data_IF_322535139491
#
_entry.id   IF_322535139491
#
_cell.length_a   1.000
_cell.length_b   1.000
_cell.length_c   1.000
_cell.angle_alpha   90.00
_cell.angle_beta   90.00
_cell.angle_gamma   90.00
#
_symmetry.space_group_name_H-M   'P 1'
#
loop_
_entity.id
_entity.type
_entity.pdbx_description
1 polymer ?
#
# COMPACT_ATOMS: atom_id res chain seq x y z
N UNK A 1 0.43 -5.37 3.49
CA UNK A 1 0.05 -5.83 4.32
C UNK A 1 -0.72 -5.31 5.79
N UNK A 2 -2.11 -5.42 5.71
CA UNK A 2 -3.27 -4.93 6.37
C UNK A 2 -3.06 -4.99 7.58
N UNK A 3 -2.05 -5.23 8.52
CA UNK A 3 -1.86 -5.44 9.62
C UNK A 3 -1.81 -4.87 11.40
N UNK A 4 -1.76 -3.38 10.52
CA UNK A 4 -1.35 -2.31 12.10
C UNK A 4 -2.85 -2.26 12.86
N UNK A 5 -3.86 -1.83 11.96
CA UNK A 5 -4.87 -1.49 12.93
C UNK A 5 -6.29 -2.71 13.77
N UNK A 6 -6.53 -3.61 12.84
CA UNK A 6 -6.35 -4.88 13.25
C UNK A 6 -6.17 -5.90 14.12
N UNK A 7 -4.86 -5.63 14.25
CA UNK A 7 -3.38 -6.67 14.93
C UNK A 7 -3.47 -5.61 16.06
N UNK A 8 -3.90 -4.29 16.40
CA UNK A 8 -3.49 -3.93 17.46
C UNK A 8 -4.65 -4.13 18.13
N UNK A 9 -6.22 -3.62 17.81
CA UNK A 9 -7.16 -4.42 18.57
C UNK A 9 -7.83 -5.71 19.04
N UNK A 10 -7.00 -6.59 18.35
CA UNK A 10 -6.61 -8.02 18.85
C UNK A 10 -5.81 -7.83 19.92
N UNK A 11 -4.40 -7.46 19.30
CA UNK A 11 -3.67 -8.09 20.96
C UNK A 11 -4.00 -7.21 22.04
N UNK A 12 -4.41 -5.96 21.98
CA UNK A 12 -5.14 -5.36 23.27
C UNK A 12 -5.93 -6.07 24.27
N UNK A 13 -6.63 -6.67 23.33
CA UNK A 13 -8.06 -7.58 23.95
C UNK A 13 -7.17 -8.90 25.02
N UNK A 14 -6.16 -9.61 23.80
CA UNK A 14 -5.38 -10.94 24.26
C UNK A 14 -4.01 -10.72 24.99
N UNK A 15 -3.66 -9.89 24.40
CA UNK A 15 -1.94 -10.00 25.13
C UNK A 15 -2.07 -7.93 26.42
N UNK A 16 -2.14 -8.07 27.37
CA UNK A 16 -2.10 -7.00 28.68
C UNK A 16 -0.66 -6.54 28.28
N UNK A 17 0.24 -6.66 28.05
CA UNK A 17 1.44 -6.23 28.05
C UNK A 17 2.04 -5.64 26.59
N UNK A 18 1.16 -6.07 25.35
CA UNK A 18 1.32 -5.26 24.11
C UNK A 18 0.85 -3.56 24.03
N UNK A 19 1.83 -2.68 23.50
CA UNK A 19 1.53 -1.54 23.63
C UNK A 19 1.22 -0.77 22.04
N UNK A 20 0.73 0.36 21.71
CA UNK A 20 -0.11 0.18 20.14
C UNK A 20 0.91 0.47 18.90
N UNK A 21 2.01 1.00 19.69
CA UNK A 21 3.35 1.03 18.25
C UNK A 21 4.24 -0.20 18.23
N UNK A 22 3.88 0.07 16.98
CA UNK A 22 4.94 -1.47 15.78
C UNK A 22 4.85 -1.34 14.38
N UNK A 23 5.87 -2.22 14.16
CA UNK A 23 6.62 -2.17 12.76
C UNK A 23 6.27 -3.40 12.69
N UNK A 24 6.03 -3.95 10.72
CA UNK A 24 6.34 -4.90 10.29
C UNK A 24 6.88 -4.93 9.20
N UNK A 25 7.56 -5.70 8.56
CA UNK A 25 8.31 -6.01 7.66
C UNK A 25 8.24 -7.56 7.17
N UNK A 26 7.89 -7.35 5.54
CA UNK A 26 7.71 -9.00 5.18
C UNK A 26 8.90 -8.97 3.72
N UNK A 27 9.64 -9.80 4.00
CA UNK A 27 10.37 -10.23 2.72
C UNK A 27 9.84 -11.07 1.96
N UNK A 28 9.48 -11.02 0.49
CA UNK A 28 9.46 -12.67 -0.20
C UNK A 28 9.94 -12.66 -1.55
N UNK A 29 10.52 -13.73 -1.87
CA UNK A 29 11.23 -14.03 -2.67
C UNK A 29 10.46 -14.17 -4.21
N UNK A 30 9.86 -13.68 -5.15
CA UNK A 30 9.82 -14.04 -6.18
C UNK A 30 10.73 -14.59 -7.50
N UNK A 31 11.64 -15.15 -7.02
CA UNK A 31 12.68 -15.94 -8.02
C UNK A 31 11.83 -17.19 -8.50
N UNK A 32 11.14 -17.78 -8.04
CA UNK A 32 10.61 -19.31 -8.29
C UNK A 32 8.81 -19.02 -9.11
N UNK A 33 8.40 -19.81 -9.74
CA UNK A 33 6.86 -19.86 -9.79
C UNK A 33 6.10 -19.54 -8.72
N UNK A 34 6.01 -19.84 -7.77
CA UNK A 34 5.31 -18.93 -6.95
C UNK A 34 6.37 -18.42 -5.55
N UNK A 35 6.00 -16.94 -5.19
CA UNK A 35 6.46 -16.22 -4.41
C UNK A 35 6.49 -16.87 -2.99
N UNK A 36 7.89 -17.09 -2.17
CA UNK A 36 7.61 -17.68 -0.98
C UNK A 36 8.32 -15.99 0.28
N UNK A 37 7.54 -16.20 1.12
CA UNK A 37 8.31 -15.92 1.99
C UNK A 37 9.74 -15.88 2.66
N UNK A 38 10.49 -15.24 2.53
CA UNK A 38 11.85 -15.15 3.31
C UNK A 38 12.27 -14.47 4.77
N UNK A 39 11.20 -13.79 5.17
CA UNK A 39 11.77 -13.25 6.37
C UNK A 39 10.20 -12.53 6.69
N UNK A 40 9.88 -12.59 8.26
CA UNK A 40 8.68 -11.96 8.77
C UNK A 40 9.91 -11.08 9.89
N UNK A 41 9.64 -9.71 9.91
CA UNK A 41 10.03 -9.30 11.20
C UNK A 41 8.86 -7.97 11.20
N UNK A 42 8.89 -8.25 12.89
CA UNK A 42 8.03 -7.80 13.82
C UNK A 42 8.89 -6.99 15.08
N UNK A 43 8.49 -5.91 15.13
CA UNK A 43 9.17 -4.86 16.34
C UNK A 43 7.50 -4.64 16.93
N UNK A 44 7.28 -4.44 18.05
CA UNK A 44 6.20 -4.62 19.09
C UNK A 44 6.57 -3.87 20.39
N UNK A 45 6.03 -2.61 20.49
CA UNK A 45 6.33 -2.27 21.87
C UNK A 45 5.31 -3.00 22.88
N UNK A 46 5.99 -3.40 24.03
CA UNK A 46 5.64 -3.73 25.46
C UNK A 46 5.67 -3.15 26.72
N UNK A 47 4.89 -3.84 27.56
CA UNK A 47 5.32 -3.50 28.89
C UNK A 47 6.77 -3.90 29.57
N UNK A 48 7.27 -2.84 30.45
CA UNK A 48 8.39 -2.85 30.91
C UNK A 48 8.60 -4.43 31.46
N UNK A 49 7.92 -5.33 32.20
CA UNK A 49 7.15 -6.37 33.06
C UNK A 49 6.56 -7.31 32.20
N UNK A 50 7.09 -8.31 31.69
CA UNK A 50 6.73 -8.79 30.28
C UNK A 50 7.71 -10.08 29.80
N UNK A 51 7.24 -11.44 30.04
CA UNK A 51 7.81 -12.76 29.79
C UNK A 51 8.06 -12.45 28.23
N UNK A 52 9.60 -12.55 27.80
CA UNK A 52 9.99 -12.38 26.51
C UNK A 52 9.49 -13.83 25.84
N UNK A 53 9.91 -14.73 26.38
CA UNK A 53 9.68 -16.36 25.46
C UNK A 53 8.53 -16.35 25.13
N UNK A 54 7.51 -16.25 26.27
CA UNK A 54 6.09 -16.26 25.75
C UNK A 54 5.61 -15.10 24.96
N UNK A 55 5.90 -14.26 24.85
CA UNK A 55 5.57 -12.93 23.47
C UNK A 55 6.34 -13.27 22.61
N UNK A 56 7.38 -13.84 22.43
CA UNK A 56 8.05 -14.15 21.01
C UNK A 56 6.88 -15.20 20.33
N UNK A 57 6.91 -15.91 21.41
CA UNK A 57 6.26 -17.81 21.24
C UNK A 57 4.38 -16.91 20.50
N UNK A 58 3.88 -16.29 21.21
CA UNK A 58 2.34 -15.80 20.60
C UNK A 58 2.60 -14.65 19.45
N UNK A 59 3.67 -13.81 19.58
CA UNK A 59 3.62 -13.14 18.22
C UNK A 59 3.71 -14.19 16.88
N UNK A 60 4.34 -14.98 17.57
CA UNK A 60 4.67 -16.55 15.82
C UNK A 60 3.81 -17.15 15.80
N UNK A 61 3.16 -17.50 16.37
CA UNK A 61 1.90 -18.32 16.13
C UNK A 61 0.39 -17.46 16.12
N UNK A 62 0.34 -16.98 16.98
CA UNK A 62 -1.11 -15.62 16.92
C UNK A 62 -0.88 -15.08 15.84
N UNK A 63 0.17 -14.34 15.18
CA UNK A 63 0.13 -13.01 14.30
C UNK A 63 0.74 -13.60 12.88
N UNK A 64 1.91 -13.77 13.27
CA UNK A 64 2.37 -13.85 12.16
C UNK A 64 1.99 -15.35 11.11
N UNK A 65 2.03 -16.58 11.73
CA UNK A 65 1.40 -17.35 11.19
C UNK A 65 0.18 -17.74 10.76
N UNK A 66 -0.79 -17.20 11.96
CA UNK A 66 -2.15 -17.07 11.93
C UNK A 66 -2.41 -16.06 10.43
N UNK A 67 -1.42 -14.74 10.00
CA UNK A 67 -1.75 -14.45 8.57
C UNK A 67 -0.78 -15.34 7.44
N UNK A 68 -0.01 -15.78 7.85
CA UNK A 68 0.42 -16.21 6.64
C UNK A 68 -0.16 -17.34 5.93
N UNK A 69 -1.31 -18.39 7.17
CA UNK A 69 -2.08 -19.56 6.90
C UNK A 69 -3.50 -18.98 5.97
N UNK A 70 -3.66 -17.37 6.16
CA UNK A 70 -4.57 -16.38 5.44
C UNK A 70 -4.22 -16.63 3.92
N UNK A 71 -3.17 -16.29 3.60
CA UNK A 71 -2.55 -16.05 2.26
C UNK A 71 -2.08 -17.17 1.65
N UNK A 72 -2.41 -18.27 2.29
CA UNK A 72 -1.67 -19.94 1.67
C UNK A 72 -0.49 -19.55 1.29
N UNK A 73 0.56 -19.42 2.24
CA UNK A 73 2.17 -18.46 2.37
C UNK A 73 2.75 -19.53 2.86
N UNK A 74 4.13 -19.97 2.42
CA UNK A 74 4.96 -20.96 2.99
C UNK A 74 5.25 -20.86 4.75
N UNK A 75 5.36 -21.39 5.84
CA UNK A 75 5.28 -21.55 7.14
C UNK A 75 6.93 -21.26 7.57
N UNK A 76 8.05 -21.96 6.58
CA UNK A 76 9.46 -22.24 7.10
C UNK A 76 10.05 -21.02 6.36
N UNK A 77 10.09 -19.74 7.18
CA UNK A 77 10.24 -18.16 6.83
C UNK A 77 11.26 -18.03 8.42
N UNK A 78 12.09 -17.34 8.04
CA UNK A 78 12.98 -16.31 8.80
C UNK A 78 12.16 -15.83 9.70
N UNK A 79 12.33 -15.36 11.20
CA UNK A 79 11.58 -14.76 11.85
C UNK A 79 12.36 -14.14 12.75
N UNK A 80 12.24 -12.81 13.12
CA UNK A 80 12.68 -11.52 13.53
C UNK A 80 11.41 -10.75 14.90
N UNK A 81 11.88 -11.01 15.76
CA UNK A 81 10.70 -10.53 16.71
C UNK A 81 11.21 -9.49 17.61
N UNK A 82 11.29 -8.25 17.57
CA UNK A 82 11.96 -7.18 18.27
C UNK A 82 13.84 -7.19 18.60
N UNK A 83 14.03 -7.62 17.27
CA UNK A 83 15.67 -7.67 17.13
C UNK A 83 16.25 -6.71 18.01
N UNK A 84 16.31 -5.67 17.73
CA UNK A 84 17.13 -4.89 19.22
C UNK A 84 16.81 -5.08 20.18
N UNK A 85 15.69 -6.01 20.91
CA UNK A 85 15.71 -6.35 21.81
C UNK A 85 14.38 -5.37 22.97
N UNK A 86 14.24 -4.43 23.81
CA UNK A 86 13.34 -4.64 24.27
C UNK A 86 12.91 -3.14 23.82
N UNK A 87 11.46 -2.85 23.49
CA UNK A 87 11.03 -1.71 23.00
C UNK A 87 9.69 -1.60 23.83
N UNK A 88 10.51 -0.60 25.08
CA UNK A 88 9.55 -0.18 25.83
C UNK A 88 9.13 1.33 25.90
N UNK A 89 9.84 1.81 25.08
CA UNK A 89 9.29 3.47 24.87
C UNK A 89 8.70 3.54 23.24
N UNK A 90 7.92 4.27 22.87
CA UNK A 90 7.11 4.03 21.83
C UNK A 90 5.98 5.17 21.30
N UNK A 91 5.19 4.83 21.03
CA UNK A 91 4.39 6.27 20.02
C UNK A 91 4.86 7.68 19.97
N UNK A 92 3.78 8.26 20.51
CA UNK A 92 4.55 9.66 20.35
C UNK A 92 5.25 10.52 21.11
N UNK A 93 6.04 9.41 22.26
CA UNK A 93 6.91 10.15 23.40
C UNK A 93 8.27 9.24 23.17
N UNK A 94 8.65 8.47 21.89
CA UNK A 94 9.66 7.46 21.17
C UNK A 94 9.39 8.49 20.10
N UNK A 95 8.49 8.86 19.25
CA UNK A 95 8.73 9.96 18.24
C UNK A 95 6.93 10.18 17.74
N UNK A 96 7.06 11.63 18.18
CA UNK A 96 6.09 12.16 17.94
C UNK A 96 5.68 11.75 16.05
N UNK A 97 6.08 11.70 15.31
CA UNK A 97 5.73 11.34 13.67
C UNK A 97 5.53 12.68 12.98
N UNK A 98 5.54 12.61 11.77
CA UNK A 98 5.61 13.76 10.61
C UNK A 98 4.63 13.21 9.52
N UNK A 99 3.18 13.60 9.76
CA UNK A 99 2.38 13.48 8.33
C UNK A 99 2.85 13.56 7.14
N UNK A 100 3.32 12.61 6.37
CA UNK A 100 3.50 12.43 5.07
C UNK A 100 5.26 11.99 4.80
N UNK A 101 5.38 10.93 5.81
CA UNK A 101 6.74 10.66 6.35
C UNK A 101 6.69 9.44 6.19
N UNK A 102 5.74 8.44 5.82
CA UNK A 102 5.54 6.91 5.61
C UNK A 102 4.89 6.49 3.85
N UNK A 103 5.05 7.54 3.02
CA UNK A 103 4.75 7.60 1.94
C UNK A 103 4.91 6.35 0.97
N UNK A 104 5.23 5.19 1.03
CA UNK A 104 5.67 3.61 0.77
C UNK A 104 4.69 3.22 1.54
N UNK A 105 4.74 3.40 2.97
CA UNK A 105 3.84 2.53 3.90
C UNK A 105 2.37 3.06 3.29
N UNK A 106 2.22 3.88 3.28
CA UNK A 106 0.87 4.74 2.67
C UNK A 106 0.38 4.17 1.26
N UNK A 107 1.31 3.33 0.48
CA UNK A 107 0.69 3.24 -0.62
C UNK A 107 1.35 2.15 -1.56
N UNK A 108 2.54 1.19 -1.80
CA UNK A 108 2.74 -0.08 -2.49
C UNK A 108 3.81 -0.81 -1.73
N UNK A 109 3.72 -0.06 -0.08
CA UNK A 109 5.25 -0.65 0.40
C UNK A 109 6.74 -1.49 -0.59
N UNK A 110 7.26 -0.47 -1.66
CA UNK A 110 7.95 -0.89 -2.23
C UNK A 110 8.37 -1.68 -3.48
N UNK A 111 6.98 -2.56 -3.75
CA UNK A 111 6.92 -3.19 -4.68
C UNK A 111 6.63 -2.37 -5.82
N UNK A 112 5.87 -1.18 -6.23
CA UNK A 112 6.09 -0.03 -7.11
C UNK A 112 6.05 1.17 -7.05
N UNK A 113 7.13 1.54 -7.84
CA UNK A 113 7.82 3.18 -7.46
C UNK A 113 7.21 4.47 -6.80
N UNK A 114 7.46 5.25 -6.08
CA UNK A 114 6.72 6.72 -5.90
C UNK A 114 7.38 8.00 -6.09
N UNK A 115 6.77 8.69 -6.46
CA UNK A 115 6.73 10.07 -6.82
C UNK A 115 7.26 10.87 -5.68
N UNK A 116 6.87 10.44 -4.39
CA UNK A 116 7.83 11.64 -2.98
C UNK A 116 6.67 12.09 -2.72
N UNK A 117 5.36 12.39 -3.51
CA UNK A 117 4.37 13.54 -2.65
C UNK A 117 3.96 13.25 -2.15
N UNK A 118 3.62 13.63 -0.59
CA UNK A 118 2.41 12.96 0.44
C UNK A 118 1.08 13.64 0.01
N UNK A 119 0.50 12.53 0.24
CA UNK A 119 -1.11 12.86 -0.09
C UNK A 119 -2.03 13.56 0.94
N UNK A 120 -1.53 13.57 2.45
CA UNK A 120 -2.62 14.24 3.66
C UNK A 120 -2.35 15.69 3.90
N UNK A 121 -3.16 16.52 3.28
CA UNK A 121 -3.41 17.97 3.86
C UNK A 121 -3.30 18.68 2.37
N UNK A 122 -3.31 17.36 1.12
CA UNK A 122 -3.41 18.26 0.01
C UNK A 122 -4.91 18.24 -0.68
N UNK A 123 -5.32 19.18 -0.93
CA UNK A 123 -6.51 19.67 -1.52
C UNK A 123 -6.57 18.41 -3.28
N UNK A 124 -8.00 18.09 -3.89
CA UNK A 124 -7.34 17.73 -5.14
C UNK A 124 -7.19 18.27 -6.64
N UNK A 125 -6.45 19.61 -6.74
CA UNK A 125 -5.69 20.53 -7.47
C UNK A 125 -4.26 20.08 -7.50
N UNK A 126 -4.19 18.97 -6.58
CA UNK A 126 -2.39 18.65 -6.37
C UNK A 126 -2.20 17.45 -6.32
N UNK A 127 -1.41 17.45 -8.06
CA UNK A 127 -1.48 16.49 -8.81
C UNK A 127 -0.37 15.32 -7.98
N UNK A 128 0.11 15.48 -7.09
CA UNK A 128 1.17 14.80 -5.97
C UNK A 128 0.09 13.50 -5.31
N UNK A 129 -1.19 14.07 -5.45
CA UNK A 129 -2.21 13.37 -4.93
C UNK A 129 -3.56 13.14 -5.79
N UNK A 130 -4.00 13.67 -6.17
CA UNK A 130 -4.83 13.22 -7.82
C UNK A 130 -4.55 12.90 -8.79
N UNK A 131 -3.04 12.88 -9.35
CA UNK A 131 -2.83 12.01 -10.59
C UNK A 131 -2.19 10.83 -9.61
N UNK A 132 -2.05 10.29 -8.24
CA UNK A 132 -1.37 9.13 -8.00
C UNK A 132 -3.04 8.05 -7.90
N UNK A 133 -3.66 8.53 -7.49
CA UNK A 133 -5.23 7.95 -7.65
C UNK A 133 -5.37 7.74 -9.13
N UNK A 134 -5.24 8.90 -10.06
CA UNK A 134 -5.71 8.33 -11.23
C UNK A 134 -4.38 7.61 -12.24
N UNK A 135 -3.07 7.41 -11.67
CA UNK A 135 -2.42 6.44 -11.99
C UNK A 135 -2.89 4.83 -11.32
N UNK A 136 -3.61 4.72 -10.33
CA UNK A 136 -4.12 3.47 -9.47
C UNK A 136 -5.42 3.21 -10.44
N UNK A 137 -6.30 4.20 -10.78
CA UNK A 137 -7.50 3.86 -11.65
C UNK A 137 -7.53 3.48 -13.02
N UNK A 138 -6.46 4.31 -13.70
CA UNK A 138 -5.87 3.96 -15.04
C UNK A 138 -5.21 2.15 -15.15
N UNK A 139 -4.27 1.99 -13.94
CA UNK A 139 -3.93 0.39 -14.11
C UNK A 139 -4.75 -0.24 -13.47
N UNK A 140 -5.38 -0.18 -13.33
CA UNK A 140 -6.85 -1.11 -12.68
C UNK A 140 -8.13 -1.35 -13.84
N UNK A 141 -7.97 -0.01 -14.47
CA UNK A 141 -8.75 -0.57 -16.03
C UNK A 141 -8.19 -1.50 -16.80
N UNK A 142 -6.60 -0.76 -17.26
CA UNK A 142 -5.91 -1.58 -17.99
C UNK A 142 -5.97 -2.99 -17.72
N UNK A 143 -5.53 -3.61 -16.70
CA UNK A 143 -5.59 -4.88 -15.90
C UNK A 143 -6.60 -5.73 -16.49
N UNK A 144 -8.10 -4.76 -16.22
CA UNK A 144 -9.59 -5.43 -15.97
C UNK A 144 -9.18 -5.76 -17.84
N UNK A 145 -8.69 -5.10 -18.80
CA UNK A 145 -9.32 -4.56 -19.89
C UNK A 145 -8.62 -6.06 -20.50
N UNK A 146 -7.97 -6.66 -19.85
CA UNK A 146 -7.07 -7.44 -20.10
C UNK A 146 -5.86 -7.82 -21.17
N UNK A 147 -5.12 -6.52 -20.81
CA UNK A 147 -4.17 -5.67 -21.73
C UNK A 147 -2.84 -5.79 -21.47
N UNK A 148 -3.04 -6.58 -20.39
CA UNK A 148 -1.48 -6.91 -19.65
C UNK A 148 -2.01 -7.64 -18.30
N UNK A 149 -1.15 -8.42 -16.96
CA UNK A 149 -1.68 -8.66 -15.89
C UNK A 149 -0.99 -7.98 -14.58
N UNK A 150 0.06 -6.81 -15.13
CA UNK A 150 0.56 -5.97 -14.17
C UNK A 150 0.89 -4.50 -14.90
N UNK A 151 0.75 -3.63 -14.35
CA UNK A 151 0.88 -2.28 -14.73
C UNK A 151 1.60 -1.43 -13.22
N UNK A 152 2.64 -0.77 -13.71
CA UNK A 152 3.01 0.74 -13.04
C UNK A 152 2.77 1.57 -13.98
N UNK A 153 2.46 2.75 -13.73
CA UNK A 153 2.09 3.87 -14.83
C UNK A 153 2.48 5.08 -13.78
N UNK A 154 3.24 6.20 -14.42
CA UNK A 154 3.85 7.31 -13.87
C UNK A 154 3.32 8.64 -14.75
N UNK A 155 2.98 9.61 -14.06
CA UNK A 155 2.43 11.18 -15.19
C UNK A 155 3.28 11.90 -14.27
N UNK A 156 3.97 12.59 -14.95
CA UNK A 156 4.51 13.74 -14.73
C UNK A 156 4.04 14.86 -16.00
N UNK A 157 3.51 16.27 -14.62
CA UNK A 157 3.10 17.48 -14.70
C UNK A 157 4.32 18.35 -14.53
N UNK A 158 4.30 19.26 -14.92
CA UNK A 158 4.75 20.51 -15.38
C UNK A 158 4.08 22.01 -14.72
N UNK A 159 4.65 22.76 -13.67
CA UNK A 159 4.10 24.02 -12.98
C UNK A 159 3.35 24.67 -14.16
N UNK A 160 1.86 25.24 -14.49
CA UNK A 160 1.91 26.34 -15.32
C UNK A 160 0.96 25.38 -16.93
N UNK A 161 1.38 23.88 -16.81
CA UNK A 161 0.70 23.33 -17.88
C UNK A 161 0.02 22.56 -17.39
N UNK A 162 -1.18 22.53 -17.95
CA UNK A 162 -2.65 21.25 -18.14
C UNK A 162 -2.04 19.79 -18.21
N UNK A 163 -1.52 19.81 -19.20
CA UNK A 163 -1.36 18.49 -19.50
C UNK A 163 0.01 17.80 -19.29
N UNK A 164 -0.50 16.02 -18.83
CA UNK A 164 0.95 15.34 -18.76
C UNK A 164 1.56 16.27 -19.29
N UNK A 165 3.46 16.20 -19.08
CA UNK A 165 4.38 16.47 -19.87
C UNK A 165 5.03 14.98 -20.71
N UNK A 166 5.01 13.77 -19.56
CA UNK A 166 5.16 12.43 -19.67
C UNK A 166 4.26 11.57 -19.34
N UNK A 167 3.84 10.68 -19.83
CA UNK A 167 3.14 9.26 -19.45
C UNK A 167 4.38 7.79 -19.85
N UNK A 168 4.93 7.27 -18.70
CA UNK A 168 5.59 6.22 -18.59
C UNK A 168 4.64 5.09 -18.22
N UNK A 169 4.85 3.69 -18.53
CA UNK A 169 4.09 2.29 -18.36
C UNK A 169 4.97 1.84 -18.08
N UNK A 170 5.10 0.41 -17.33
CA UNK A 170 5.75 -0.31 -17.40
C UNK A 170 4.75 -1.95 -17.04
N UNK A 171 4.60 -2.69 -17.75
CA UNK A 171 3.94 -3.57 -17.63
C UNK A 171 4.59 -5.34 -16.99
N UNK A 172 6.00 -4.98 -16.68
CA UNK A 172 7.04 -5.95 -15.84
C UNK A 172 6.54 -7.23 -17.28
N UNK A 173 7.03 -7.04 -18.33
CA UNK A 173 6.92 -8.32 -18.93
C UNK A 173 5.53 -8.85 -19.24
N UNK A 174 4.75 -8.66 -18.65
CA UNK A 174 3.08 -9.29 -19.04
C UNK A 174 2.21 -8.70 -19.93
N UNK A 175 2.46 -7.94 -20.86
CA UNK A 175 1.60 -7.39 -21.67
C UNK A 175 1.25 -8.65 -22.57
N UNK A 176 0.08 -8.13 -23.13
CA UNK A 176 -1.01 -9.10 -24.29
C UNK A 176 -1.09 -8.11 -25.33
N UNK A 177 -0.68 -7.28 -25.73
CA UNK A 177 -1.06 -6.23 -27.03
C UNK A 177 0.29 -5.33 -26.51
N UNK A 178 0.97 -4.62 -27.72
CA UNK A 178 2.10 -4.14 -27.93
C UNK A 178 1.73 -2.65 -26.98
N UNK A 179 3.11 -1.98 -26.22
CA UNK A 179 3.09 -1.22 -25.26
C UNK A 179 2.62 0.54 -25.80
N UNK A 180 2.92 0.49 -27.64
CA UNK A 180 2.01 1.50 -27.74
C UNK A 180 0.46 1.64 -27.88
N UNK A 181 0.09 0.39 -27.77
CA UNK A 181 -1.63 0.18 -28.05
C UNK A 181 -1.97 0.50 -26.64
N UNK A 182 -1.29 0.34 -25.57
CA UNK A 182 -1.89 0.56 -24.65
C UNK A 182 -1.60 1.97 -24.33
N UNK A 183 -0.77 2.72 -24.85
CA UNK A 183 -0.58 3.80 -24.60
C UNK A 183 -1.29 4.85 -24.91
N UNK A 184 -1.44 4.57 -26.11
CA UNK A 184 -3.04 5.31 -26.68
C UNK A 184 -3.99 5.10 -26.44
N UNK A 185 -4.52 3.80 -25.99
CA UNK A 185 -5.48 3.42 -25.63
C UNK A 185 -5.35 4.76 -23.95
N UNK A 186 -4.73 4.72 -23.47
CA UNK A 186 -4.39 5.60 -21.89
C UNK A 186 -4.77 6.89 -22.34
N UNK A 187 -4.34 7.47 -23.27
CA UNK A 187 -4.27 8.73 -23.67
C UNK A 187 -5.72 9.20 -24.58
N UNK A 188 -6.21 8.19 -25.24
CA UNK A 188 -7.60 8.26 -25.78
C UNK A 188 -8.72 8.44 -24.52
N UNK A 189 -8.78 7.44 -23.74
CA UNK A 189 -9.54 7.20 -22.85
C UNK A 189 -9.65 7.79 -21.58
N UNK A 190 -8.68 8.64 -20.90
CA UNK A 190 -8.39 9.09 -19.79
C UNK A 190 -7.98 10.57 -19.86
N UNK A 191 -8.46 11.53 -19.62
CA UNK A 191 -8.66 13.41 -19.54
C UNK A 191 -7.50 13.23 -18.33
N UNK A 192 -5.85 13.59 -18.50
CA UNK A 192 -5.16 13.71 -17.38
C UNK A 192 -5.15 14.93 -16.94
N UNK A 193 -5.86 15.84 -17.70
CA UNK A 193 -5.86 17.19 -16.92
C UNK A 193 -6.04 17.30 -15.58
N UNK A 194 -5.60 17.85 -14.62
CA UNK A 194 -5.99 18.13 -13.00
C UNK A 194 -7.56 18.17 -13.23
N UNK A 195 -8.10 18.92 -14.05
CA UNK A 195 -9.55 19.07 -13.82
C UNK A 195 -10.40 17.86 -14.17
N UNK A 196 -9.90 17.31 -15.58
CA UNK A 196 -10.40 15.98 -15.67
C UNK A 196 -9.70 14.91 -15.09
N UNK A 197 -9.26 14.84 -13.93
CA UNK A 197 -8.76 14.11 -13.08
C UNK A 197 -10.02 14.11 -12.11
N UNK A 198 -10.37 15.03 -11.68
CA UNK A 198 -10.83 15.64 -10.31
C UNK A 198 -12.46 15.29 -10.64
N UNK A 199 -12.85 15.87 -11.91
CA UNK A 199 -14.04 14.99 -12.65
C UNK A 199 -14.36 13.68 -12.86
N UNK A 200 -13.41 13.25 -13.31
CA UNK A 200 -13.49 11.44 -13.65
C UNK A 200 -13.87 11.08 -11.91
N UNK A 201 -12.71 11.12 -11.20
CA UNK A 201 -12.91 10.28 -9.74
C UNK A 201 -13.59 11.11 -8.74
N UNK A 202 -14.27 12.04 -9.23
CA UNK A 202 -15.45 12.93 -8.89
C UNK A 202 -14.48 13.20 -6.99
N UNK A 203 -13.65 13.94 -7.12
CA UNK A 203 -12.37 14.14 -5.92
C UNK A 203 -13.29 15.01 -5.11
N UNK A 204 -14.10 16.20 -5.61
CA UNK A 204 -14.87 17.28 -4.50
C UNK A 204 -15.74 16.39 -3.80
N UNK A 205 -16.17 15.08 -3.64
CA UNK A 205 -16.48 14.65 -2.16
C UNK A 205 -16.12 14.21 -1.50
N UNK A 206 -16.73 13.64 -0.26
CA UNK A 206 -16.07 13.04 0.78
C UNK A 206 -15.62 11.93 1.37
N UNK A 207 -14.47 11.47 -0.05
CA UNK A 207 -14.03 10.12 -0.01
C UNK A 207 -12.72 9.52 0.65
N UNK A 208 -12.18 10.74 1.46
CA UNK A 208 -10.78 11.02 1.72
C UNK A 208 -10.22 10.53 3.12
N UNK A 209 -11.53 10.16 3.98
CA UNK A 209 -11.75 9.14 4.80
C UNK A 209 -11.11 8.07 4.70
N UNK A 210 -11.98 7.38 3.48
CA UNK A 210 -11.89 6.15 2.90
C UNK A 210 -10.21 5.93 2.62
N UNK A 211 -10.08 6.80 2.06
CA UNK A 211 -8.08 6.73 1.71
C UNK A 211 -7.49 7.15 2.43
N UNK A 212 -7.73 7.42 3.89
CA UNK A 212 -6.57 7.55 5.22
C UNK A 212 -5.47 6.77 5.22
N UNK A 213 -5.73 5.93 4.65
CA UNK A 213 -5.18 4.52 5.57
C UNK A 213 -4.78 3.50 3.77
N UNK A 214 -3.42 3.81 3.65
CA UNK A 214 -2.73 3.16 2.49
C UNK A 214 -3.26 4.24 1.39
N UNK A 215 -3.62 5.17 1.08
CA UNK A 215 -3.98 6.31 -0.17
C UNK A 215 -5.16 5.07 -1.03
N UNK A 216 -4.79 5.46 -2.69
CA UNK A 216 -5.71 5.39 -3.67
C UNK A 216 -5.54 3.06 -3.77
N UNK A 217 -4.62 2.68 -2.67
CA UNK A 217 -4.05 0.84 -2.56
C UNK A 217 -4.83 0.65 -1.85
N UNK A 218 -5.61 0.97 -0.94
CA UNK A 218 -6.87 1.05 0.04
C UNK A 218 -7.71 -0.13 -0.35
N UNK A 219 -8.76 -0.96 0.53
CA UNK A 219 -9.61 -1.72 0.07
C UNK A 219 -11.03 -0.89 -0.26
N UNK A 220 -10.81 0.18 0.02
CA UNK A 220 -12.42 1.12 -0.52
C UNK A 220 -11.99 1.75 -1.44
N UNK A 221 -10.85 1.02 -2.35
CA UNK A 221 -10.88 1.59 -3.87
C UNK A 221 -12.01 2.60 -4.78
N UNK A 222 -10.41 3.57 -5.48
CA UNK A 222 -11.51 4.42 -6.77
C UNK A 222 -11.58 2.94 -7.30
N UNK A 223 -12.90 2.75 -7.74
CA UNK A 223 -13.11 1.73 -8.29
C UNK A 223 -12.98 1.33 -10.19
N UNK A 224 -12.23 1.20 -10.39
CA UNK A 224 -12.01 0.19 -11.67
C UNK A 224 -13.57 0.25 -12.17
N UNK A 225 -14.41 0.68 -12.97
CA UNK A 225 -15.03 0.74 -13.73
C UNK A 225 -15.41 -1.02 -13.26
N UNK A 226 -16.75 -1.09 -12.54
CA UNK A 226 -17.02 -2.35 -11.82
C UNK A 226 -18.47 -2.71 -12.96
N UNK A 227 -17.98 -3.88 -13.44
CA UNK A 227 -19.40 -4.45 -14.04
C UNK A 227 -19.81 -5.27 -12.90
N UNK A 228 -21.40 -5.17 -13.37
CA UNK A 228 -22.78 -5.64 -12.36
C UNK A 228 -21.60 -6.91 -11.95
N UNK A 229 -21.33 -7.60 -12.10
CA UNK A 229 -21.01 -8.90 -11.68
C UNK A 229 -19.76 -9.06 -10.20
N UNK A 230 -19.45 -7.90 -9.74
CA UNK A 230 -18.82 -7.96 -8.50
C UNK A 230 -19.62 -7.45 -7.26
N UNK A 231 -20.48 -7.57 -7.43
CA UNK A 231 -22.04 -7.08 -6.10
C UNK A 231 -22.62 -8.34 -5.46
#
# INVERSE_FOLDING_TARGET
VRSSAASDVYKRQTFKWARPDMKAQVTIDYTDEKPVIDTILMSIQHDDDFDEAEFKKFVKENIMDAVVKKYDMNTDYRVLINPTGRFVIGGPHGDTGLTGRKIIVDTYGGYARHGGGAFSGKDPTKVDRSAAYMARYIAKNVVAANMCDELEIQLSYAIGVKEPTSIYIDTKGTEKVPHDVILEAIKQEFDLTPAGIIHTLNLRTPIYKKTASYGPVSYTHLRAHETEADL
#
